data_IF_443268212933
#
_entry.id   IF_443268212933
#
_cell.length_a   1.000
_cell.length_b   1.000
_cell.length_c   1.000
_cell.angle_alpha   90.00
_cell.angle_beta   90.00
_cell.angle_gamma   90.00
#
_symmetry.space_group_name_H-M   'P 1'
#
loop_
_entity.id
_entity.type
_entity.pdbx_description
1 polymer ?
#
# COMPACT_ATOMS: atom_id res chain seq x y z
N UNK A 1 22.19 -5.39 34.70
CA UNK A 1 21.17 -6.26 34.38
C UNK A 1 20.82 -6.77 33.05
N UNK A 2 20.64 -8.18 32.70
CA UNK A 2 20.05 -8.60 31.26
C UNK A 2 19.23 -8.93 31.32
N UNK A 3 18.45 -8.26 30.06
CA UNK A 3 16.81 -8.78 29.89
C UNK A 3 16.50 -8.94 28.04
N UNK A 4 15.55 -9.56 28.30
CA UNK A 4 14.51 -10.05 27.05
C UNK A 4 14.26 -8.81 26.25
N UNK A 5 14.53 -8.14 25.17
CA UNK A 5 13.84 -7.48 24.46
C UNK A 5 13.24 -7.97 22.63
N UNK A 6 12.38 -7.68 22.07
CA UNK A 6 12.27 -7.70 21.09
C UNK A 6 12.00 -6.71 20.45
N UNK A 7 11.94 -6.88 19.03
CA UNK A 7 11.53 -5.49 18.14
C UNK A 7 12.71 -5.44 16.78
N UNK A 8 12.01 -4.52 16.04
CA UNK A 8 13.22 -4.39 15.11
C UNK A 8 14.23 -3.47 15.17
N UNK A 9 14.39 -2.63 16.41
CA UNK A 9 15.42 -2.20 17.11
C UNK A 9 16.68 -2.94 17.61
N UNK A 10 16.38 -3.78 18.56
CA UNK A 10 16.89 -5.07 18.83
C UNK A 10 17.49 -6.13 17.49
N UNK A 11 16.39 -6.46 16.33
CA UNK A 11 17.30 -6.62 15.15
C UNK A 11 18.22 -6.53 14.27
N UNK A 12 18.42 -4.97 14.42
CA UNK A 12 19.14 -3.93 13.48
C UNK A 12 20.34 -4.17 13.78
N UNK A 13 20.98 -3.67 15.38
CA UNK A 13 22.41 -4.01 15.66
C UNK A 13 22.90 -5.27 15.18
N UNK A 14 21.82 -6.63 15.14
CA UNK A 14 22.43 -7.76 15.04
C UNK A 14 22.83 -8.12 14.09
N UNK A 15 22.23 -7.80 12.58
CA UNK A 15 22.50 -7.27 11.20
C UNK A 15 23.52 -6.77 11.04
N UNK A 16 23.83 -5.48 11.79
CA UNK A 16 25.26 -4.58 11.70
C UNK A 16 26.18 -5.42 11.38
N UNK A 17 26.06 -5.83 13.05
CA UNK A 17 27.53 -6.90 14.13
C UNK A 17 27.96 -7.96 12.65
N UNK A 18 26.48 -8.85 12.20
CA UNK A 18 26.92 -9.44 11.48
C UNK A 18 27.46 -8.98 9.83
N UNK A 19 27.14 -8.13 9.39
CA UNK A 19 27.25 -7.34 8.44
C UNK A 19 29.26 -7.14 8.38
N UNK A 20 29.33 -6.76 9.66
CA UNK A 20 30.84 -6.09 9.84
C UNK A 20 31.64 -7.88 9.67
N UNK A 21 31.47 -8.85 10.59
CA UNK A 21 31.75 -10.16 10.24
C UNK A 21 31.90 -10.77 8.62
N UNK A 22 31.00 -10.73 8.22
CA UNK A 22 30.65 -11.06 7.42
C UNK A 22 31.51 -10.04 6.00
N UNK A 23 31.92 -8.91 6.63
CA UNK A 23 32.72 -7.83 5.40
C UNK A 23 34.00 -8.29 5.58
N UNK A 24 34.84 -8.55 7.00
CA UNK A 24 35.99 -9.20 7.05
C UNK A 24 35.88 -10.87 6.57
N UNK A 25 34.86 -11.23 6.15
CA UNK A 25 35.39 -12.66 5.22
C UNK A 25 35.40 -12.33 4.11
N UNK A 26 34.65 -11.44 3.57
CA UNK A 26 34.48 -10.55 2.26
C UNK A 26 36.19 -10.08 1.41
N UNK A 27 36.16 -9.17 2.52
CA UNK A 27 37.69 -8.74 2.16
C UNK A 27 39.07 -9.81 2.27
N UNK A 28 39.10 -11.11 2.91
CA UNK A 28 39.67 -12.02 2.97
C UNK A 28 39.35 -12.92 1.29
N UNK A 29 38.59 -13.43 1.25
CA UNK A 29 37.55 -14.05 0.12
C UNK A 29 37.52 -13.33 -1.15
N UNK A 30 37.51 -12.47 -1.49
CA UNK A 30 37.20 -11.55 -2.61
C UNK A 30 37.95 -9.79 -2.52
N UNK A 31 39.79 -9.95 -2.42
CA UNK A 31 40.55 -8.87 -1.96
C UNK A 31 40.81 -7.81 -3.46
N UNK A 32 40.14 -8.00 -4.16
CA UNK A 32 40.11 -7.27 -5.78
C UNK A 32 38.71 -6.56 -5.54
N UNK A 33 37.99 -6.84 -4.78
CA UNK A 33 36.82 -6.14 -5.07
C UNK A 33 36.58 -4.51 -4.78
N UNK A 34 35.93 -3.63 -5.02
CA UNK A 34 35.91 -2.30 -4.71
C UNK A 34 34.92 -2.20 -3.02
N UNK A 35 34.97 -1.03 -2.79
CA UNK A 35 34.50 -0.98 -1.31
C UNK A 35 32.88 -1.23 -1.68
N UNK A 36 32.02 -0.36 -2.55
CA UNK A 36 31.18 -0.86 -3.06
C UNK A 36 30.47 -2.18 -3.31
N UNK A 37 31.39 -2.98 -4.05
CA UNK A 37 31.06 -4.29 -4.33
C UNK A 37 31.26 -5.55 -3.26
N UNK A 38 31.86 -5.02 -2.10
CA UNK A 38 31.72 -5.68 -1.09
C UNK A 38 31.04 -5.78 -0.35
N UNK A 39 30.44 -4.45 0.12
CA UNK A 39 28.89 -4.37 0.67
C UNK A 39 27.86 -5.30 0.22
N UNK A 40 27.98 -5.36 -1.26
CA UNK A 40 26.85 -5.67 -2.19
C UNK A 40 26.96 -7.12 -2.17
N UNK A 41 28.52 -8.00 -1.80
CA UNK A 41 28.47 -8.98 -1.63
C UNK A 41 28.54 -9.45 -0.08
N UNK A 42 28.35 -8.84 0.78
CA UNK A 42 28.20 -8.50 2.10
C UNK A 42 27.05 -8.79 2.13
N UNK A 43 26.22 -8.41 1.50
CA UNK A 43 23.88 -8.53 1.43
C UNK A 43 24.11 -9.78 0.50
N UNK A 44 25.01 -10.13 -0.31
CA UNK A 44 24.53 -11.12 -1.29
C UNK A 44 24.80 -12.40 -0.28
N UNK A 45 25.74 -12.44 0.07
CA UNK A 45 25.89 -13.80 1.21
C UNK A 45 25.29 -13.75 2.39
N UNK A 46 24.72 -12.70 3.15
CA UNK A 46 23.95 -13.02 4.40
C UNK A 46 22.33 -13.38 3.60
N UNK A 47 21.71 -13.10 2.47
CA UNK A 47 20.35 -13.32 2.08
C UNK A 47 20.64 -14.25 1.29
N UNK A 48 21.41 -14.79 0.50
CA UNK A 48 21.92 -16.55 -0.21
C UNK A 48 21.36 -17.86 0.74
N UNK A 49 21.87 -17.17 2.26
CA UNK A 49 22.36 -18.25 3.01
C UNK A 49 21.35 -17.89 4.05
N UNK A 50 20.20 -17.42 4.32
CA UNK A 50 19.53 -16.84 5.37
C UNK A 50 18.52 -17.86 5.00
N UNK A 51 17.73 -18.62 6.13
CA UNK A 51 16.61 -19.55 6.61
C UNK A 51 15.53 -18.98 6.51
N UNK A 52 14.67 -19.23 5.64
CA UNK A 52 12.99 -18.86 5.53
C UNK A 52 12.26 -19.59 7.07
N UNK A 53 12.44 -18.76 7.74
CA UNK A 53 11.72 -19.26 9.28
C UNK A 53 10.13 -19.64 8.83
N UNK A 54 9.30 -20.82 9.59
CA UNK A 54 8.81 -21.47 8.89
C UNK A 54 7.17 -21.29 10.65
N UNK A 55 5.78 -21.62 10.06
CA UNK A 55 5.10 -21.97 11.22
C UNK A 55 4.85 -23.58 10.23
N UNK A 56 5.44 -24.52 11.08
CA UNK A 56 5.42 -25.93 10.52
C UNK A 56 5.83 -25.94 9.38
N UNK A 57 5.24 -26.63 8.50
CA UNK A 57 5.47 -26.67 6.96
C UNK A 57 5.85 -25.56 6.38
N UNK A 58 5.14 -24.69 6.32
CA UNK A 58 4.47 -23.38 5.49
C UNK A 58 5.49 -22.13 6.11
N UNK A 59 6.61 -21.96 4.82
CA UNK A 59 7.60 -20.48 5.31
C UNK A 59 6.16 -19.49 5.29
N UNK A 60 6.43 -18.10 6.61
CA UNK A 60 5.96 -16.73 6.43
C UNK A 60 6.31 -16.28 5.14
N UNK A 61 5.31 -15.50 5.19
CA UNK A 61 5.63 -14.43 3.59
C UNK A 61 7.23 -14.17 3.43
N UNK A 62 7.43 -13.79 2.41
CA UNK A 62 9.04 -12.83 2.26
C UNK A 62 8.92 -11.42 2.60
N UNK A 63 7.31 -10.84 2.12
CA UNK A 63 7.15 -9.83 2.34
C UNK A 63 7.33 -9.50 3.99
N UNK A 64 7.35 -9.99 5.01
CA UNK A 64 7.04 -9.92 6.48
C UNK A 64 8.41 -10.60 6.53
N UNK A 65 9.06 -11.15 6.14
CA UNK A 65 10.45 -11.74 6.75
C UNK A 65 11.80 -11.70 5.73
N UNK A 66 12.16 -11.17 4.61
CA UNK A 66 12.85 -10.68 3.52
C UNK A 66 13.00 -11.55 3.27
N UNK A 67 14.46 -12.19 2.98
CA UNK A 67 14.84 -13.46 2.94
C UNK A 67 14.83 -14.77 3.83
N UNK A 68 14.40 -14.07 5.33
CA UNK A 68 14.69 -15.11 6.43
C UNK A 68 15.23 -14.65 7.20
N UNK A 69 15.61 -15.47 8.57
CA UNK A 69 16.60 -15.15 9.41
C UNK A 69 18.00 -15.16 8.95
N UNK A 70 18.92 -14.12 9.24
CA UNK A 70 20.11 -14.37 9.08
C UNK A 70 21.18 -15.72 9.39
N UNK A 71 21.96 -16.43 8.90
CA UNK A 71 22.81 -17.42 9.52
C UNK A 71 24.06 -17.11 9.40
N UNK A 72 24.70 -16.69 10.37
CA UNK A 72 26.13 -15.78 9.46
C UNK A 72 27.46 -16.86 9.96
N UNK A 73 26.90 -18.52 10.15
CA UNK A 73 28.07 -19.36 10.27
C UNK A 73 28.01 -19.84 8.74
N UNK A 74 26.72 -20.18 7.99
CA UNK A 74 26.92 -20.06 6.83
C UNK A 74 26.89 -19.27 5.85
N UNK A 75 27.03 -17.89 5.83
CA UNK A 75 27.43 -16.63 5.34
C UNK A 75 29.19 -16.84 4.88
N UNK A 76 29.33 -17.10 6.41
CA UNK A 76 31.15 -17.05 6.21
C UNK A 76 31.52 -18.31 5.95
N UNK A 77 30.85 -19.49 5.81
CA UNK A 77 31.18 -20.86 5.17
C UNK A 77 30.95 -21.25 3.90
N UNK A 78 29.69 -20.68 3.41
CA UNK A 78 29.35 -21.31 1.99
C UNK A 78 30.51 -20.13 0.90
N UNK A 79 30.64 -21.67 -0.29
CA UNK A 79 31.36 -21.28 -1.32
C UNK A 79 31.07 -21.40 -2.74
N UNK A 80 29.49 -20.54 -2.58
CA UNK A 80 28.42 -20.60 -3.37
C UNK A 80 27.44 -19.43 -2.51
N UNK A 81 26.92 -18.64 -3.64
CA UNK A 81 25.74 -17.60 -3.31
C UNK A 81 24.89 -17.59 -4.43
N UNK A 82 23.38 -16.75 -4.40
CA UNK A 82 22.67 -16.41 -5.49
C UNK A 82 23.09 -15.07 -5.97
N UNK A 83 23.14 -14.97 -7.19
CA UNK A 83 22.67 -14.01 -8.39
C UNK A 83 21.40 -13.85 -9.22
N UNK A 84 20.75 -12.67 -8.94
CA UNK A 84 19.85 -12.22 -9.88
C UNK A 84 20.09 -10.96 -11.05
N UNK A 85 20.05 -11.80 -11.95
CA UNK A 85 20.18 -10.35 -13.40
C UNK A 85 19.31 -9.13 -13.10
N UNK A 86 19.94 -7.88 -13.08
CA UNK A 86 19.31 -6.75 -13.16
C UNK A 86 18.81 -6.38 -11.48
N UNK A 87 19.73 -7.03 -10.37
CA UNK A 87 19.30 -7.25 -9.17
C UNK A 87 20.94 -6.72 -8.39
N UNK A 88 20.98 -6.02 -7.84
CA UNK A 88 22.29 -5.80 -6.17
C UNK A 88 21.49 -6.99 -5.70
N UNK A 89 20.68 -7.67 -5.35
CA UNK A 89 20.21 -8.25 -4.14
C UNK A 89 19.57 -9.81 -4.72
N UNK A 90 20.03 -10.68 -4.35
CA UNK A 90 19.44 -11.85 -4.49
C UNK A 90 17.53 -12.21 -4.07
N UNK A 91 17.09 -11.89 -4.39
CA UNK A 91 15.88 -11.46 -4.33
C UNK A 91 14.83 -11.14 -6.10
N UNK A 92 14.11 -11.76 -6.15
CA UNK A 92 13.24 -11.51 -7.24
C UNK A 92 12.06 -11.29 -7.20
N UNK A 93 11.81 -10.09 -8.05
CA UNK A 93 10.55 -9.81 -8.48
C UNK A 93 10.19 -9.65 -9.79
N UNK A 94 9.07 -10.15 -10.09
CA UNK A 94 8.14 -10.92 -11.17
C UNK A 94 7.36 -10.10 -11.45
N UNK A 95 7.03 -8.66 -10.66
CA UNK A 95 5.56 -8.07 -11.48
C UNK A 95 4.47 -8.45 -11.26
N UNK A 96 3.37 -8.09 -12.21
CA UNK A 96 2.37 -7.61 -12.23
C UNK A 96 1.89 -9.06 -13.29
N UNK A 97 0.83 -9.90 -12.95
CA UNK A 97 0.40 -10.69 -14.17
C UNK A 97 -1.04 -10.00 -14.50
N UNK A 98 -1.35 -8.93 -14.83
CA UNK A 98 -2.10 -8.05 -15.40
C UNK A 98 -3.20 -9.04 -16.19
N UNK A 99 -2.74 -9.94 -17.10
CA UNK A 99 -3.99 -10.71 -17.46
C UNK A 99 -4.43 -11.97 -17.05
N UNK A 100 -3.71 -12.01 -15.96
CA UNK A 100 -4.19 -13.16 -14.80
C UNK A 100 -3.53 -14.76 -15.93
N UNK A 101 -2.96 -14.58 -16.09
CA UNK A 101 -2.47 -15.90 -16.67
C UNK A 101 -1.88 -16.77 -16.16
N UNK A 102 -1.39 -16.34 -14.98
CA UNK A 102 -1.35 -17.46 -13.73
C UNK A 102 0.49 -17.92 -13.98
N UNK A 103 1.39 -17.45 -14.71
CA UNK A 103 2.20 -18.38 -15.14
C UNK A 103 3.68 -17.36 -14.81
N UNK A 104 4.49 -17.70 -13.71
CA UNK A 104 5.26 -16.90 -13.49
C UNK A 104 6.76 -17.63 -13.69
N UNK A 105 7.12 -16.83 -14.47
CA UNK A 105 8.44 -17.61 -15.44
C UNK A 105 9.72 -17.06 -14.42
N UNK A 106 10.83 -17.32 -13.98
CA UNK A 106 12.21 -16.51 -13.48
C UNK A 106 13.52 -17.26 -13.67
N UNK A 107 14.24 -17.27 -13.61
CA UNK A 107 15.57 -17.66 -13.45
C UNK A 107 16.65 -16.85 -12.32
N UNK A 108 17.53 -17.42 -11.87
CA UNK A 108 19.02 -16.98 -11.02
C UNK A 108 19.84 -17.81 -11.26
N UNK A 109 20.86 -17.16 -11.33
CA UNK A 109 22.26 -18.12 -10.98
C UNK A 109 23.12 -18.35 -9.31
N UNK A 110 23.40 -19.72 -9.79
CA UNK A 110 24.13 -20.39 -8.51
C UNK A 110 25.62 -20.24 -8.92
N UNK A 111 26.26 -19.19 -8.65
CA UNK A 111 27.51 -19.11 -8.73
C UNK A 111 28.78 -19.13 -7.61
N UNK A 112 29.23 -20.51 -8.26
CA UNK A 112 30.21 -21.23 -7.06
C UNK A 112 31.97 -20.87 -6.96
N UNK A 113 32.26 -20.29 -6.11
CA UNK A 113 33.89 -19.45 -6.27
C UNK A 113 34.82 -20.65 -5.67
N UNK A 114 34.47 -21.63 -5.20
CA UNK A 114 35.20 -22.93 -4.31
C UNK A 114 35.59 -23.23 -5.83
N UNK A 115 37.13 -23.77 -5.10
CA UNK A 115 37.65 -25.07 -6.23
C UNK A 115 37.42 -26.55 -6.54
N UNK A 116 35.88 -27.05 -5.84
CA UNK A 116 34.91 -28.21 -6.24
C UNK A 116 34.01 -27.75 -7.00
N UNK A 117 33.62 -28.76 -7.49
CA UNK A 117 31.94 -28.80 -7.89
C UNK A 117 31.17 -28.78 -6.61
N UNK A 118 29.86 -27.98 -7.04
CA UNK A 118 28.85 -28.01 -5.52
C UNK A 118 27.26 -28.72 -6.28
N UNK A 119 26.60 -29.51 -5.21
CA UNK A 119 25.29 -30.09 -6.11
C UNK A 119 24.17 -29.62 -4.86
N UNK A 120 23.27 -28.86 -5.29
CA UNK A 120 21.95 -28.54 -4.88
C UNK A 120 20.89 -29.21 -5.25
N UNK A 121 19.94 -29.76 -4.54
CA UNK A 121 18.60 -30.03 -4.67
C UNK A 121 17.18 -28.63 -3.83
N UNK A 122 16.61 -27.84 -5.26
CA UNK A 122 15.87 -27.39 -5.41
C UNK A 122 14.70 -27.85 -4.48
N UNK A 123 13.94 -26.66 -3.81
CA UNK A 123 12.32 -26.72 -3.60
C UNK A 123 11.97 -25.42 -3.40
N UNK A 124 10.70 -26.06 -4.09
CA UNK A 124 9.70 -24.37 -4.47
C UNK A 124 8.68 -24.17 -3.43
N UNK A 125 8.45 -23.32 -2.43
CA UNK A 125 7.53 -22.85 -1.79
C UNK A 125 6.82 -21.65 -2.54
N UNK A 126 5.22 -22.21 -2.74
CA UNK A 126 4.46 -21.06 -3.29
C UNK A 126 3.38 -20.69 -2.42
N UNK A 127 3.54 -19.54 -2.04
CA UNK A 127 2.42 -18.90 -1.25
C UNK A 127 1.75 -18.15 -1.15
N UNK A 128 0.56 -17.82 -0.98
CA UNK A 128 -0.23 -16.46 -1.40
C UNK A 128 -1.04 -16.34 -0.10
N UNK A 129 -1.54 -14.87 0.51
CA UNK A 129 -2.40 -14.86 1.44
C UNK A 129 -3.39 -15.79 2.09
N UNK A 130 -3.24 -15.53 3.09
CA UNK A 130 -4.49 -16.67 3.77
C UNK A 130 -5.83 -15.69 4.42
N UNK A 131 -6.81 -16.38 4.04
CA UNK A 131 -8.45 -15.59 4.00
C UNK A 131 -8.76 -15.98 5.17
N UNK A 132 -9.73 -14.86 5.85
CA UNK A 132 -10.81 -15.30 7.01
C UNK A 132 -12.53 -15.17 6.13
N UNK A 133 -13.19 -15.43 7.29
CA UNK A 133 -14.58 -14.57 6.53
C UNK A 133 -14.96 -13.89 7.63
N UNK A 134 -15.98 -12.59 6.92
CA UNK A 134 -16.56 -11.89 8.20
C UNK A 134 -18.01 -11.61 7.15
N UNK A 135 -18.98 -11.45 8.35
CA UNK A 135 -20.58 -11.55 7.67
C UNK A 135 -20.87 -10.15 8.05
N UNK A 136 -20.98 -9.47 7.05
CA UNK A 136 -21.43 -8.32 7.22
C UNK A 136 -23.24 -7.87 6.52
N UNK A 137 -24.22 -7.40 7.15
CA UNK A 137 -25.22 -7.35 6.74
C UNK A 137 -25.64 -8.51 6.14
N UNK A 138 -25.57 -9.36 6.83
CA UNK A 138 -25.86 -10.98 6.55
C UNK A 138 -25.20 -11.74 5.14
N UNK A 139 -24.06 -10.63 4.58
CA UNK A 139 -23.23 -11.27 3.54
C UNK A 139 -22.12 -11.52 3.82
N UNK A 140 -21.19 -12.87 3.50
CA UNK A 140 -20.50 -13.40 3.62
C UNK A 140 -19.00 -12.83 3.16
N UNK A 141 -17.98 -11.98 3.20
CA UNK A 141 -17.05 -11.44 2.84
C UNK A 141 -15.67 -12.12 3.14
N UNK A 142 -14.78 -12.37 2.33
CA UNK A 142 -13.38 -12.55 2.55
C UNK A 142 -12.53 -11.62 3.37
N UNK A 143 -11.84 -11.60 3.94
CA UNK A 143 -10.71 -10.55 4.93
C UNK A 143 -9.45 -11.32 4.98
N UNK A 144 -8.12 -10.85 4.60
CA UNK A 144 -6.85 -10.93 4.63
C UNK A 144 -6.63 -11.46 6.66
N UNK A 145 -6.50 -12.69 6.46
CA UNK A 145 -5.86 -13.31 7.66
C UNK A 145 -4.47 -13.23 8.45
N UNK A 146 -3.44 -12.22 7.83
CA UNK A 146 -2.52 -11.29 8.52
C UNK A 146 -1.64 -13.10 8.61
N UNK A 147 -1.58 -14.24 7.46
CA UNK A 147 -0.64 -14.80 7.93
C UNK A 147 -0.83 -15.19 6.14
N UNK A 148 0.33 -16.09 5.66
CA UNK A 148 0.25 -17.15 4.51
C UNK A 148 -0.38 -18.21 4.48
N UNK A 149 -0.53 -18.51 3.07
CA UNK A 149 -1.13 -19.71 2.82
C UNK A 149 -0.37 -20.42 1.49
N UNK A 150 0.18 -22.06 2.28
CA UNK A 150 1.38 -22.71 1.30
C UNK A 150 0.09 -23.53 0.27
N UNK A 151 0.07 -23.10 -1.10
CA UNK A 151 -0.38 -23.87 -2.08
C UNK A 151 0.01 -24.18 -2.64
N UNK A 152 1.27 -24.96 -2.55
CA UNK A 152 2.38 -25.22 -3.45
C UNK A 152 2.22 -27.18 -3.69
N UNK A 153 1.12 -27.49 -3.20
CA UNK A 153 0.95 -28.31 -3.41
C UNK A 153 -0.75 -28.61 -4.35
N UNK A 154 -1.31 -27.20 -4.78
CA UNK A 154 -2.52 -27.05 -5.33
C UNK A 154 -2.38 -26.72 -6.91
N UNK A 155 -0.36 -26.30 -6.98
CA UNK A 155 -0.12 -25.28 -8.44
C UNK A 155 0.49 -26.12 -9.10
N UNK A 156 1.37 -25.86 -10.15
CA UNK A 156 2.25 -26.76 -10.99
C UNK A 156 3.44 -26.14 -10.86
N UNK A 157 4.80 -26.86 -10.33
CA UNK A 157 6.02 -26.07 -10.52
C UNK A 157 6.86 -26.66 -10.81
N UNK A 158 7.42 -26.12 -11.92
CA UNK A 158 8.42 -26.77 -12.70
C UNK A 158 10.18 -26.20 -12.59
N UNK A 159 10.96 -27.36 -11.90
CA UNK A 159 12.30 -26.89 -11.19
C UNK A 159 13.31 -27.79 -11.78
N UNK A 160 14.44 -27.63 -11.76
CA UNK A 160 15.74 -29.12 -11.84
C UNK A 160 15.35 -29.43 -10.85
N UNK A 161 15.38 -31.34 -10.75
CA UNK A 161 15.61 -31.77 -9.17
C UNK A 161 16.75 -32.15 -8.86
N UNK A 162 18.07 -31.64 -9.63
CA UNK A 162 19.22 -30.89 -8.77
C UNK A 162 20.19 -30.35 -10.01
N UNK A 163 21.06 -29.32 -9.54
CA UNK A 163 21.93 -28.48 -10.18
C UNK A 163 23.07 -28.57 -9.82
N UNK A 164 23.94 -29.02 -10.47
CA UNK A 164 25.37 -28.85 -9.97
C UNK A 164 25.92 -28.12 -10.88
N UNK A 165 27.18 -26.76 -10.03
CA UNK A 165 27.59 -25.92 -10.53
C UNK A 165 28.93 -26.22 -10.46
N UNK A 166 29.77 -25.71 -11.09
CA UNK A 166 31.19 -26.03 -11.12
C UNK A 166 32.05 -25.22 -10.41
N UNK A 167 33.21 -25.97 -10.24
CA UNK A 167 34.07 -24.85 -9.50
C UNK A 167 34.51 -23.95 -10.20
N UNK A 168 34.98 -23.20 -9.39
CA UNK A 168 34.72 -21.35 -10.22
C UNK A 168 33.98 -21.21 -10.96
N UNK A 169 32.65 -21.47 -10.97
CA UNK A 169 31.81 -21.34 -12.37
C UNK A 169 30.38 -21.33 -11.77
N UNK A 170 29.25 -20.87 -12.79
CA UNK A 170 27.71 -20.38 -12.37
C UNK A 170 26.97 -21.41 -12.89
N UNK A 171 25.91 -21.90 -12.78
CA UNK A 171 24.86 -22.28 -13.50
C UNK A 171 23.22 -21.64 -13.08
N UNK A 172 23.05 -21.64 -14.33
CA UNK A 172 21.47 -20.93 -13.84
C UNK A 172 20.65 -22.22 -13.93
N UNK A 173 19.36 -21.60 -12.64
CA UNK A 173 18.17 -22.26 -12.09
C UNK A 173 17.10 -21.61 -12.82
N UNK A 174 16.13 -22.46 -13.97
CA UNK A 174 14.81 -22.03 -14.40
C UNK A 174 13.71 -22.78 -13.21
N UNK A 175 12.92 -21.50 -13.60
CA UNK A 175 11.80 -22.13 -12.00
C UNK A 175 11.06 -21.25 -12.90
N UNK A 176 9.45 -22.55 -13.10
CA UNK A 176 8.24 -22.26 -13.68
C UNK A 176 7.07 -22.60 -12.65
N UNK A 177 6.44 -21.02 -12.19
CA UNK A 177 5.15 -21.38 -10.98
C UNK A 177 4.17 -20.60 -11.71
N UNK A 178 3.48 -22.28 -11.93
CA UNK A 178 2.15 -22.08 -12.76
C UNK A 178 0.62 -21.92 -11.65
N UNK A 179 -0.41 -21.29 -11.40
CA UNK A 179 -1.47 -21.52 -10.89
C UNK A 179 -2.14 -20.93 -11.32
N UNK A 180 -2.03 -21.25 -13.06
CA UNK A 180 -3.56 -21.01 -13.95
C UNK A 180 -4.71 -22.15 -12.96
N UNK A 181 -4.11 -23.31 -12.70
CA UNK A 181 -5.37 -24.14 -12.44
C UNK A 181 -6.29 -23.89 -11.04
N UNK A 182 -5.41 -22.98 -10.47
CA UNK A 182 -6.04 -22.72 -9.14
C UNK A 182 -6.68 -20.96 -9.24
N UNK A 183 -6.85 -20.79 -10.25
CA UNK A 183 -7.13 -19.19 -10.58
C UNK A 183 -8.42 -19.28 -10.62
N UNK A 184 -9.51 -20.07 -10.14
CA UNK A 184 -10.81 -19.82 -9.90
C UNK A 184 -11.17 -19.64 -7.96
N UNK A 185 -9.89 -20.26 -7.53
CA UNK A 185 -10.00 -20.00 -6.35
C UNK A 185 -9.43 -18.88 -5.72
N UNK A 186 -8.09 -18.31 -6.78
CA UNK A 186 -7.67 -17.03 -6.52
C UNK A 186 -8.71 -15.83 -6.98
N UNK A 187 -9.11 -16.05 -7.92
CA UNK A 187 -10.65 -15.32 -8.26
C UNK A 187 -11.22 -14.85 -7.21
N UNK A 188 -12.08 -15.66 -6.77
CA UNK A 188 -13.40 -15.73 -5.74
C UNK A 188 -12.50 -15.02 -4.34
N UNK A 189 -11.60 -15.41 -3.78
CA UNK A 189 -10.89 -15.07 -2.58
C UNK A 189 -10.40 -13.12 -2.76
N UNK A 190 -9.89 -13.19 -3.95
CA UNK A 190 -9.22 -11.61 -4.16
C UNK A 190 -9.37 -11.42 -5.59
N UNK A 191 -10.51 -10.71 -5.65
CA UNK A 191 -11.06 -10.15 -7.16
C UNK A 191 -10.12 -9.20 -7.35
N UNK A 192 -9.56 -8.58 -6.36
CA UNK A 192 -8.68 -7.54 -7.01
C UNK A 192 -7.23 -7.57 -7.36
N UNK A 193 -7.13 -8.95 -7.17
CA UNK A 193 -5.79 -10.11 -7.21
C UNK A 193 -5.28 -10.09 -6.12
N UNK A 194 -3.84 -10.90 -6.54
CA UNK A 194 -3.43 -11.73 -5.31
C UNK A 194 -1.63 -11.58 -5.56
N UNK A 195 -1.38 -12.22 -3.91
CA UNK A 195 0.45 -12.04 -4.25
C UNK A 195 0.68 -13.28 -4.20
N UNK A 196 1.43 -13.57 -5.50
CA UNK A 196 2.18 -14.96 -5.46
C UNK A 196 3.76 -15.04 -5.52
N UNK A 197 4.06 -15.46 -3.82
CA UNK A 197 5.26 -15.48 -3.74
C UNK A 197 5.90 -16.81 -3.01
N UNK A 198 6.94 -16.23 -2.48
CA UNK A 198 7.85 -17.86 -1.95
C UNK A 198 9.42 -17.73 -1.88
N UNK A 199 9.56 -19.11 -1.63
CA UNK A 199 11.08 -19.36 -1.92
C UNK A 199 11.85 -20.04 -2.22
N UNK A 200 12.60 -20.56 -3.36
CA UNK A 200 13.54 -21.46 -4.00
C UNK A 200 14.64 -21.73 -2.92
N UNK A 201 14.26 -22.74 -1.93
CA UNK A 201 15.47 -23.30 -1.37
C UNK A 201 16.23 -24.10 -1.88
N UNK A 202 17.88 -24.69 -1.24
CA UNK A 202 19.10 -25.12 -2.64
C UNK A 202 19.29 -25.74 -1.42
N UNK A 203 18.98 -27.13 -0.93
CA UNK A 203 19.58 -27.94 0.13
C UNK A 203 21.13 -28.39 -0.83
N UNK A 204 22.28 -28.36 0.23
CA UNK A 204 23.57 -28.49 -0.52
C UNK A 204 24.51 -28.75 1.08
N UNK A 205 25.48 -28.59 0.40
CA UNK A 205 27.04 -28.34 1.90
C UNK A 205 26.51 -27.25 2.71
N UNK A 206 26.33 -26.01 2.05
CA UNK A 206 25.54 -24.74 2.82
C UNK A 206 24.64 -24.61 1.94
N UNK A 207 23.21 -24.94 2.62
CA UNK A 207 21.95 -24.22 2.23
C UNK A 207 21.76 -22.63 1.51
N UNK A 208 21.19 -22.44 0.55
CA UNK A 208 21.30 -21.27 -0.44
C UNK A 208 19.45 -21.05 -0.42
N UNK A 209 18.83 -20.12 -0.28
CA UNK A 209 17.64 -19.61 -0.32
C UNK A 209 17.49 -18.15 -1.25
N UNK A 210 16.47 -18.19 -2.20
CA UNK A 210 16.25 -16.80 -2.88
C UNK A 210 14.91 -17.00 -2.62
N UNK A 211 14.38 -15.77 -1.73
CA UNK A 211 12.75 -15.04 -2.03
C UNK A 211 12.61 -14.88 -3.38
N UNK A 212 11.07 -14.75 -3.96
CA UNK A 212 10.01 -14.42 -5.18
C UNK A 212 9.33 -13.85 -4.42
N UNK A 213 8.40 -12.69 -5.49
CA UNK A 213 7.57 -12.09 -5.21
C UNK A 213 7.23 -11.75 -6.74
N UNK A 214 5.75 -11.58 -7.00
CA UNK A 214 4.60 -11.81 -8.31
C UNK A 214 3.13 -11.42 -7.28
N UNK A 215 2.57 -10.56 -8.33
CA UNK A 215 0.95 -10.31 -8.51
C UNK A 215 0.04 -11.30 -9.41
N UNK A 216 -0.95 -11.70 -9.30
CA UNK A 216 -1.71 -12.50 -10.27
C UNK A 216 -2.79 -11.07 -10.02
N UNK A 217 -2.65 -10.84 -11.06
CA UNK A 217 -3.69 -9.80 -11.18
C UNK A 217 -2.78 -8.16 -11.67
N UNK A 218 -3.78 -6.55 -11.58
CA UNK A 218 -3.14 -5.67 -11.66
C UNK A 218 -2.81 -5.27 -10.57
N UNK A 219 -2.12 -4.38 -10.18
CA UNK A 219 -1.93 -4.19 -9.00
C UNK A 219 -2.74 -2.37 -8.52
N UNK A 220 -2.04 -1.78 -9.86
CA UNK A 220 -2.41 -0.43 -10.02
C UNK A 220 -4.19 -0.61 -10.25
N UNK A 221 -5.09 -1.32 -10.41
CA UNK A 221 -6.49 -1.60 -10.14
C UNK A 221 -6.68 -1.41 -8.89
N UNK A 222 -6.13 -2.39 -7.81
CA UNK A 222 -6.92 -2.14 -6.50
C UNK A 222 -6.91 -0.77 -5.89
N UNK A 223 -8.08 -0.46 -5.65
CA UNK A 223 -8.00 1.08 -4.67
C UNK A 223 -7.54 1.84 -4.19
N UNK A 224 -6.67 2.38 -4.00
CA UNK A 224 -6.00 3.53 -2.57
C UNK A 224 -6.71 3.45 -1.80
N UNK A 225 -7.84 4.73 -2.50
CA UNK A 225 -8.97 4.87 -1.53
C UNK A 225 -10.11 4.13 -1.34
N UNK A 226 -10.14 4.58 0.25
CA UNK A 226 -11.45 3.67 0.90
C UNK A 226 -12.48 4.02 0.27
N UNK A 227 -14.02 3.46 0.34
CA UNK A 227 -15.12 4.13 0.10
C UNK A 227 -15.30 5.20 0.25
N UNK A 228 -16.00 6.61 0.08
CA UNK A 228 -16.87 6.96 0.63
C UNK A 228 -18.53 6.60 0.67
N UNK A 229 -19.09 6.36 2.15
CA UNK A 229 -20.16 5.70 2.08
C UNK A 229 -21.29 6.93 1.54
N UNK A 230 -20.89 7.97 2.53
CA UNK A 230 -22.09 8.67 2.61
C UNK A 230 -22.01 9.66 0.60
N UNK A 231 -21.25 9.90 0.04
CA UNK A 231 -21.44 10.02 -1.09
C UNK A 231 -21.57 9.02 -2.21
N UNK A 232 -21.12 7.59 -1.85
CA UNK A 232 -22.14 6.46 -2.76
C UNK A 232 -23.48 6.17 -2.19
N UNK A 233 -23.78 6.64 -1.57
CA UNK A 233 -25.34 6.79 -0.50
C UNK A 233 -26.23 7.54 -1.11
N UNK A 234 -25.62 8.67 -1.10
CA UNK A 234 -26.34 10.25 -2.02
C UNK A 234 -25.81 10.01 -3.87
N UNK A 235 -25.27 9.20 -4.14
CA UNK A 235 -25.42 9.08 -5.77
C UNK A 235 -26.31 7.51 -5.86
N UNK A 236 -26.75 7.24 -4.83
CA UNK A 236 -27.76 6.06 -5.14
C UNK A 236 -27.15 4.51 -5.43
N UNK A 237 -25.65 4.61 -5.92
CA UNK A 237 -24.99 3.57 -5.92
C UNK A 237 -25.01 2.06 -4.73
N UNK A 238 -25.55 2.72 -3.61
CA UNK A 238 -26.16 1.74 -2.45
C UNK A 238 -24.89 0.58 -2.51
N UNK A 239 -24.22 0.88 -1.44
CA UNK A 239 -23.17 -0.49 -1.02
C UNK A 239 -23.94 -1.34 0.07
N UNK A 240 -23.05 -2.59 -0.60
CA UNK A 240 -23.42 -3.40 0.42
C UNK A 240 -22.28 -3.82 1.44
N UNK A 241 -21.22 -2.72 1.16
CA UNK A 241 -20.32 -3.24 2.20
C UNK A 241 -19.97 -1.65 3.15
N UNK A 242 -20.23 -1.12 4.12
CA UNK A 242 -20.28 -0.08 4.85
C UNK A 242 -18.85 0.32 4.73
N UNK A 243 -18.06 1.69 4.61
CA UNK A 243 -17.17 1.75 4.89
C UNK A 243 -16.84 1.87 6.25
N UNK A 244 -16.47 0.74 6.79
CA UNK A 244 -16.41 0.51 8.54
C UNK A 244 -15.75 1.56 9.90
N UNK A 245 -14.70 2.70 8.49
CA UNK A 245 -13.31 3.48 9.08
C UNK A 245 -13.28 4.62 7.89
N UNK A 246 -13.79 4.58 6.50
CA UNK A 246 -13.27 5.38 5.82
C UNK A 246 -13.99 6.29 5.32
N UNK A 247 -14.05 7.32 6.51
CA UNK A 247 -15.03 8.89 5.43
C UNK A 247 -13.75 9.30 5.21
N UNK A 248 -13.68 9.19 3.76
CA UNK A 248 -13.17 10.11 2.65
C UNK A 248 -13.67 11.52 2.78
N UNK A 249 -13.60 12.52 3.46
CA UNK A 249 -14.09 13.43 3.68
C UNK A 249 -13.54 15.11 3.68
N UNK A 250 -14.00 16.33 3.59
CA UNK A 250 -13.27 17.22 3.92
C UNK A 250 -14.45 18.26 4.28
N UNK A 251 -14.02 19.36 4.69
CA UNK A 251 -14.52 20.04 6.17
C UNK A 251 -14.36 21.45 5.87
N UNK A 252 -14.98 22.53 6.93
CA UNK A 252 -14.71 24.23 6.87
C UNK A 252 -14.92 24.23 8.44
N UNK A 253 -14.26 25.29 8.51
CA UNK A 253 -14.12 25.50 10.17
C UNK A 253 -15.32 26.03 10.35
N UNK A 254 -16.02 25.72 11.57
CA UNK A 254 -17.31 26.98 11.89
C UNK A 254 -17.09 27.93 13.21
N UNK A 255 -15.36 28.08 13.42
CA UNK A 255 -14.90 28.67 14.36
C UNK A 255 -14.44 27.92 15.64
N UNK A 256 -13.47 28.42 16.13
CA UNK A 256 -12.88 27.95 17.74
C UNK A 256 -11.94 26.49 16.56
N UNK A 257 -12.02 25.56 17.29
CA UNK A 257 -11.86 24.01 16.71
C UNK A 257 -12.81 23.14 16.08
N UNK A 258 -13.89 23.83 16.21
CA UNK A 258 -15.50 22.86 15.04
C UNK A 258 -14.94 23.13 13.74
N UNK A 259 -15.05 21.84 13.36
CA UNK A 259 -15.35 21.94 11.75
C UNK A 259 -16.31 20.73 11.18
N UNK A 260 -17.38 21.63 10.16
CA UNK A 260 -18.23 20.55 9.78
C UNK A 260 -18.11 19.60 8.12
N UNK A 261 -18.26 18.91 8.18
CA UNK A 261 -17.67 18.16 7.03
C UNK A 261 -19.16 18.68 5.63
N UNK A 262 -18.30 18.77 4.62
CA UNK A 262 -18.97 19.15 3.13
C UNK A 262 -20.18 18.21 3.18
N UNK A 263 -21.60 18.73 2.85
CA UNK A 263 -22.63 18.22 2.72
C UNK A 263 -23.67 18.02 4.00
N UNK A 264 -22.74 17.63 4.87
CA UNK A 264 -23.23 17.60 6.15
C UNK A 264 -24.42 19.00 6.63
N UNK A 265 -25.52 18.24 7.19
CA UNK A 265 -26.64 19.62 7.62
C UNK A 265 -26.19 19.74 8.99
N UNK A 266 -25.75 20.79 9.15
CA UNK A 266 -25.30 21.18 10.96
C UNK A 266 -26.81 21.75 11.99
N UNK A 267 -28.18 21.40 11.31
CA UNK A 267 -29.46 21.51 12.00
C UNK A 267 -30.03 20.23 12.49
N UNK A 268 -29.58 19.31 11.72
CA UNK A 268 -29.76 17.76 11.97
C UNK A 268 -29.36 16.95 12.63
N UNK A 269 -29.34 16.06 13.42
CA UNK A 269 -28.91 15.27 13.94
C UNK A 269 -29.27 13.80 13.24
N UNK A 270 -29.37 14.02 11.53
CA UNK A 270 -29.55 12.77 10.83
C UNK A 270 -27.82 12.91 10.13
N UNK A 271 -27.54 11.79 9.71
CA UNK A 271 -26.56 11.51 9.05
C UNK A 271 -26.80 11.60 7.46
N UNK A 272 -27.66 12.51 6.64
CA UNK A 272 -27.88 13.02 5.89
C UNK A 272 -27.22 14.24 5.34
N UNK A 273 -26.21 13.68 4.04
CA UNK A 273 -25.19 14.25 3.29
C UNK A 273 -25.76 15.01 2.28
N UNK A 274 -25.96 16.39 1.70
CA UNK A 274 -26.62 16.78 0.92
C UNK A 274 -25.41 17.78 -0.19
N UNK A 275 -24.54 16.99 -0.51
CA UNK A 275 -23.03 17.42 -0.91
C UNK A 275 -23.59 18.48 -2.45
N UNK A 276 -24.70 18.39 -2.90
CA UNK A 276 -25.17 19.25 -3.68
C UNK A 276 -25.06 20.62 -3.29
N UNK A 277 -25.30 21.01 -2.00
CA UNK A 277 -25.43 21.89 -1.28
C UNK A 277 -24.14 22.15 -0.72
N UNK A 278 -23.04 21.84 -0.73
CA UNK A 278 -21.61 22.16 -0.08
C UNK A 278 -21.43 23.60 -0.33
N UNK A 279 -20.79 24.35 0.67
CA UNK A 279 -20.55 25.52 0.02
C UNK A 279 -19.67 26.49 1.32
N UNK A 280 -18.51 26.81 0.01
CA UNK A 280 -18.20 28.17 1.37
C UNK A 280 -18.49 29.46 1.13
N UNK A 281 -18.15 30.09 2.13
CA UNK A 281 -18.64 31.57 2.52
C UNK A 281 -17.42 31.90 2.78
N UNK A 282 -16.88 32.71 1.70
CA UNK A 282 -15.43 34.25 2.16
C UNK A 282 -15.64 35.37 2.20
N UNK A 283 -16.29 35.67 3.47
CA UNK A 283 -17.14 36.46 3.80
C UNK A 283 -16.04 36.75 5.20
N UNK A 284 -14.75 36.38 5.69
CA UNK A 284 -13.80 36.56 7.16
C UNK A 284 -14.69 36.77 8.26
N UNK A 285 -16.14 35.69 8.19
CA UNK A 285 -16.06 35.97 10.23
C UNK A 285 -15.94 34.42 10.43
N UNK A 286 -15.05 33.95 10.00
CA UNK A 286 -14.46 32.67 10.74
C UNK A 286 -15.59 30.83 10.64
N UNK A 287 -16.64 31.04 9.52
CA UNK A 287 -17.14 30.35 9.57
C UNK A 287 -17.33 29.90 7.69
N UNK A 288 -17.41 28.61 7.61
CA UNK A 288 -17.08 28.36 6.41
C UNK A 288 -16.60 29.15 5.42
N UNK A 289 -15.57 29.96 5.51
CA UNK A 289 -14.79 30.63 4.82
C UNK A 289 -14.00 29.86 3.91
N UNK A 290 -13.57 29.17 4.01
CA UNK A 290 -12.37 27.99 3.05
C UNK A 290 -12.46 26.97 3.15
N UNK A 291 -12.02 26.10 2.10
CA UNK A 291 -11.94 24.84 2.03
C UNK A 291 -10.45 24.73 3.15
N UNK A 292 -10.40 23.89 4.49
CA UNK A 292 -9.51 24.12 5.87
C UNK A 292 -8.84 22.89 5.55
N UNK A 293 -9.64 21.27 6.08
CA UNK A 293 -9.45 20.40 5.74
C UNK A 293 -9.98 19.51 5.06
N UNK A 294 -8.94 18.04 5.15
CA UNK A 294 -9.85 16.80 4.09
C UNK A 294 -8.96 15.66 5.44
N UNK A 295 -10.01 14.75 5.26
CA UNK A 295 -9.34 13.38 5.88
C UNK A 295 -9.65 12.16 5.27
N UNK A 296 -8.66 11.48 4.99
CA UNK A 296 -8.37 10.47 3.60
C UNK A 296 -8.00 8.99 4.61
N UNK A 297 -8.87 8.26 3.82
CA UNK A 297 -8.65 6.55 4.38
C UNK A 297 -7.88 6.17 3.66
N UNK A 298 -6.70 5.58 3.65
CA UNK A 298 -5.58 5.31 2.43
C UNK A 298 -5.53 3.48 2.52
N UNK A 299 -6.34 2.85 1.80
CA UNK A 299 -6.14 1.47 2.13
C UNK A 299 -4.93 0.54 2.02
N UNK A 300 -4.03 1.63 0.80
CA UNK A 300 -2.33 0.99 0.80
C UNK A 300 -1.74 2.08 0.30
N UNK A 301 -0.44 2.26 0.62
CA UNK A 301 0.34 3.35 0.38
C UNK A 301 0.53 3.28 -1.27
N UNK A 302 0.58 4.82 -1.31
CA UNK A 302 0.58 5.56 -2.50
C UNK A 302 1.99 6.74 -2.50
N UNK A 303 3.20 6.73 -3.67
CA UNK A 303 3.59 7.48 -3.92
C UNK A 303 3.37 9.05 -4.06
N UNK A 304 2.41 9.31 -4.06
CA UNK A 304 2.10 10.58 -3.91
C UNK A 304 0.65 10.56 -3.64
N UNK A 305 0.10 11.76 -3.04
CA UNK A 305 -1.23 11.98 -2.57
C UNK A 305 -1.73 13.31 -3.19
N UNK A 306 -2.32 13.84 -3.89
CA UNK A 306 -2.78 14.98 -4.46
C UNK A 306 -4.00 15.52 -4.00
N UNK A 307 -4.44 16.63 -3.48
CA UNK A 307 -5.19 17.75 -3.17
C UNK A 307 -5.10 18.92 -4.25
N UNK A 308 -6.27 19.06 -5.05
CA UNK A 308 -6.39 19.71 -5.92
C UNK A 308 -8.14 20.49 -6.05
N UNK A 309 -7.73 21.52 -6.06
CA UNK A 309 -9.26 22.49 -6.76
C UNK A 309 -9.40 22.88 -7.93
N UNK A 310 -10.23 22.72 -8.57
CA UNK A 310 -10.46 22.59 -9.93
C UNK A 310 -11.89 23.24 -10.21
N UNK A 311 -11.88 24.17 -11.39
CA UNK A 311 -13.21 24.47 -12.05
C UNK A 311 -13.91 23.17 -12.11
N UNK A 312 -14.84 22.78 -11.88
CA UNK A 312 -16.14 21.78 -12.10
C UNK A 312 -16.35 22.20 -13.57
N UNK A 313 -16.26 23.19 -14.24
CA UNK A 313 -17.00 22.80 -15.74
C UNK A 313 -15.58 23.40 -16.44
N UNK A 314 -14.55 23.59 -16.29
CA UNK A 314 -13.44 23.84 -17.24
C UNK A 314 -12.05 23.10 -16.98
N UNK A 315 -11.84 22.60 -15.45
CA UNK A 315 -11.06 21.75 -15.55
C UNK A 315 -9.80 22.76 -14.64
N UNK A 316 -9.95 23.85 -14.90
CA UNK A 316 -9.21 25.10 -14.66
C UNK A 316 -8.55 24.69 -12.68
N UNK A 317 -7.31 24.49 -12.51
CA UNK A 317 -6.85 24.38 -11.56
C UNK A 317 -6.75 26.16 -10.29
N UNK A 318 -6.76 26.05 -9.49
CA UNK A 318 -6.56 26.76 -8.49
C UNK A 318 -6.01 26.87 -7.44
N UNK A 319 -5.90 25.25 -7.02
CA UNK A 319 -4.93 25.01 -6.03
C UNK A 319 -4.22 23.48 -6.21
N UNK A 320 -3.16 23.66 -5.75
CA UNK A 320 -2.51 22.00 -5.45
C UNK A 320 -1.52 21.94 -4.40
N UNK A 321 -1.69 20.68 -3.83
CA UNK A 321 -0.87 20.48 -2.67
C UNK A 321 -0.58 18.97 -2.93
N UNK A 322 0.64 18.81 -3.00
CA UNK A 322 1.11 17.17 -3.06
C UNK A 322 1.72 17.02 -2.29
N UNK A 323 1.61 15.88 -1.41
CA UNK A 323 1.87 14.99 -0.38
C UNK A 323 2.56 13.72 -0.58
N UNK A 324 4.18 13.82 -0.79
CA UNK A 324 4.80 12.54 -0.84
C UNK A 324 4.88 11.62 -0.19
N UNK A 325 4.92 10.24 -0.40
CA UNK A 325 5.03 9.05 0.56
C UNK A 325 3.75 8.86 1.55
N UNK A 326 2.84 9.12 1.23
CA UNK A 326 1.18 8.51 1.86
C UNK A 326 1.34 7.42 2.30
N UNK A 327 0.80 7.06 3.55
CA UNK A 327 1.00 5.38 3.76
C UNK A 327 -0.47 4.88 4.22
N UNK A 328 -0.55 3.75 4.05
CA UNK A 328 -2.28 3.38 4.05
C UNK A 328 -2.37 3.61 5.84
N UNK A 329 -3.77 3.52 6.07
CA UNK A 329 -4.25 3.49 7.54
C UNK A 329 -4.40 2.12 8.22
N UNK A 330 -4.08 2.05 9.32
CA UNK A 330 -4.07 1.01 9.89
C UNK A 330 -4.83 0.42 11.29
N UNK A 331 -5.68 -0.63 10.74
CA UNK A 331 -6.49 -0.66 11.99
C UNK A 331 -6.34 -1.06 13.26
N UNK A 332 -5.46 -1.18 13.62
CA UNK A 332 -4.57 -1.75 14.92
C UNK A 332 -4.18 -0.32 15.67
N UNK A 333 -4.21 0.49 15.27
CA UNK A 333 -4.02 1.75 16.03
C UNK A 333 -5.31 2.25 16.57
N UNK A 334 -6.33 1.48 16.63
CA UNK A 334 -7.34 2.14 17.75
C UNK A 334 -7.25 1.02 19.14
N UNK A 335 -6.15 0.12 19.30
CA UNK A 335 -6.17 -0.74 20.22
C UNK A 335 -4.80 -0.27 21.56
N UNK A 336 -3.82 1.43 20.14
CA UNK A 336 -3.23 1.20 21.55
C UNK A 336 -2.17 2.34 22.06
N UNK A 337 -3.82 3.34 22.04
CA UNK A 337 -3.69 4.94 22.75
C UNK A 337 -2.14 5.14 21.63
N UNK A 338 -1.80 4.86 20.92
CA UNK A 338 -1.20 5.93 19.55
C UNK A 338 -2.16 6.42 18.70
N UNK A 339 -1.55 7.44 18.58
CA UNK A 339 -3.11 8.51 17.30
C UNK A 339 -2.74 6.95 16.40
N UNK A 340 -3.77 7.48 15.85
CA UNK A 340 -4.14 6.31 14.52
C UNK A 340 -3.15 7.08 13.64
N UNK A 341 -1.98 6.29 12.83
CA UNK A 341 -1.13 6.25 11.86
C UNK A 341 -2.12 5.82 11.00
N UNK A 342 -3.67 6.57 10.70
CA UNK A 342 -4.31 5.90 10.03
C UNK A 342 -5.49 6.83 8.94
N UNK A 343 -5.67 8.01 9.79
CA UNK A 343 -6.37 9.34 8.94
C UNK A 343 -4.81 9.99 8.40
N UNK A 344 -5.14 9.78 7.33
CA UNK A 344 -4.90 11.12 6.65
C UNK A 344 -4.98 12.72 6.80
N UNK A 345 -4.62 13.11 7.55
CA UNK A 345 -5.63 14.49 7.88
C UNK A 345 -4.49 15.74 7.35
N UNK A 346 -4.83 16.14 6.21
CA UNK A 346 -3.75 17.42 5.90
C UNK A 346 -5.20 18.74 6.02
N UNK A 347 -4.29 19.64 7.50
CA UNK A 347 -4.85 20.97 6.84
C UNK A 347 -4.30 22.09 5.75
N UNK A 348 -5.38 21.91 4.80
CA UNK A 348 -5.07 22.47 3.26
C UNK A 348 -5.45 23.83 3.83
N UNK A 349 -3.98 24.69 3.30
CA UNK A 349 -4.34 26.12 3.64
C UNK A 349 -5.35 26.85 2.83
N UNK A 350 -6.46 27.40 3.96
CA UNK A 350 -7.17 28.63 3.53
C UNK A 350 -7.97 28.63 2.40
N UNK A 351 -7.46 27.32 1.29
CA UNK A 351 -8.37 28.13 0.28
C UNK A 351 -10.21 28.76 0.32
N UNK A 352 -9.93 29.89 -0.34
CA UNK A 352 -11.21 30.47 0.29
C UNK A 352 -11.96 31.06 -0.73
N UNK A 353 -11.49 30.75 -2.01
CA UNK A 353 -12.31 30.98 -3.68
C UNK A 353 -12.25 32.45 -3.54
N UNK A 354 -12.23 33.03 -2.81
CA UNK A 354 -12.56 34.72 -2.44
C UNK A 354 -12.44 35.77 -3.93
N UNK A 355 -11.89 35.20 -4.89
CA UNK A 355 -11.21 35.65 -6.25
C UNK A 355 -12.62 34.89 -7.49
N UNK A 356 -13.35 34.12 -6.87
CA UNK A 356 -14.16 33.50 -7.85
C UNK A 356 -15.78 34.54 -7.65
N UNK A 357 -16.24 34.03 -9.35
CA UNK A 357 -17.73 34.84 -9.05
C UNK A 357 -18.63 34.05 -8.24
N UNK A 358 -19.34 34.48 -7.28
CA UNK A 358 -20.29 33.96 -6.37
C UNK A 358 -20.99 32.58 -7.45
N UNK A 359 -21.41 31.82 -6.84
CA UNK A 359 -22.21 30.32 -7.89
C UNK A 359 -21.59 30.04 -7.91
N UNK A 360 -19.95 29.63 -8.50
CA UNK A 360 -18.41 28.91 -8.78
C UNK A 360 -19.12 27.89 -8.68
N UNK A 361 -19.10 26.70 -8.96
CA UNK A 361 -18.61 25.48 -8.54
C UNK A 361 -17.80 25.02 -8.61
N UNK A 362 -16.71 24.95 -7.88
CA UNK A 362 -15.27 23.97 -7.87
C UNK A 362 -15.48 22.54 -7.50
N UNK A 363 -14.73 21.81 -7.50
CA UNK A 363 -14.17 20.16 -7.00
C UNK A 363 -12.92 20.24 -6.18
N UNK A 364 -12.72 20.17 -5.25
CA UNK A 364 -11.83 19.41 -4.42
C UNK A 364 -11.76 17.88 -4.76
N UNK A 365 -10.47 17.76 -5.68
CA UNK A 365 -10.12 16.80 -5.82
C UNK A 365 -8.86 15.95 -5.14
N UNK A 366 -9.28 14.39 -4.65
CA UNK A 366 -8.14 14.18 -4.20
C UNK A 366 -7.86 13.04 -4.97
N UNK A 367 -6.12 12.68 -5.32
CA UNK A 367 -6.05 11.55 -6.42
C UNK A 367 -4.94 11.36 -5.45
N UNK A 368 -4.76 9.76 -5.24
CA UNK A 368 -3.81 9.07 -5.32
C UNK A 368 -2.54 8.45 -6.83
N UNK A 369 -1.19 8.63 -6.63
CA UNK A 369 -0.82 7.84 -7.63
C UNK A 369 0.51 7.28 -7.20
N UNK A 370 0.56 6.20 -8.01
CA UNK A 370 0.88 4.65 -7.33
C UNK A 370 2.56 5.16 -7.50
N UNK A 371 3.73 3.88 -7.27
CA UNK A 371 5.03 4.08 -7.73
C UNK A 371 5.76 4.18 -8.89
N UNK A 372 4.84 4.11 -9.98
CA UNK A 372 5.17 4.40 -11.16
C UNK A 372 5.00 5.59 -11.94
N UNK A 373 4.47 6.70 -10.93
CA UNK A 373 4.16 8.28 -11.30
C UNK A 373 5.21 8.45 -12.21
N UNK A 374 4.62 8.61 -13.46
CA UNK A 374 5.11 9.54 -14.37
C UNK A 374 4.94 11.43 -14.49
N UNK A 375 5.36 11.93 -14.22
CA UNK A 375 4.96 13.40 -14.38
C UNK A 375 5.03 14.22 -15.63
N UNK A 376 5.52 13.33 -16.90
CA UNK A 376 5.05 14.04 -17.81
C UNK A 376 3.91 13.12 -18.66
N UNK A 377 3.54 12.16 -17.89
CA UNK A 377 1.78 11.16 -18.31
C UNK A 377 1.24 10.89 -17.38
N UNK A 378 0.70 11.93 -15.93
CA UNK A 378 0.45 11.88 -14.78
C UNK A 378 -0.93 11.07 -14.73
N UNK A 379 -2.04 11.20 -15.93
CA UNK A 379 -3.30 10.26 -16.06
C UNK A 379 -2.90 8.53 -16.41
N UNK A 380 -1.93 8.29 -16.84
CA UNK A 380 -1.48 7.31 -17.04
C UNK A 380 -1.04 6.23 -15.80
N UNK A 381 -0.99 6.92 -14.24
CA UNK A 381 -0.34 6.73 -13.26
C UNK A 381 -1.59 6.55 -11.83
N UNK A 382 -2.59 7.30 -12.84
CA UNK A 382 -3.57 7.99 -11.37
C UNK A 382 -4.57 6.32 -11.15
N UNK A 383 -4.56 6.24 -9.77
CA UNK A 383 -5.21 5.02 -9.31
C UNK A 383 -6.31 5.11 -8.71
N UNK A 384 -6.63 5.91 -8.33
CA UNK A 384 -7.99 6.39 -7.64
C UNK A 384 -8.22 8.20 -7.51
N UNK A 385 -9.05 8.49 -7.70
CA UNK A 385 -9.71 9.82 -7.11
C UNK A 385 -10.85 10.05 -6.87
N UNK A 386 -11.43 11.15 -5.49
CA UNK A 386 -12.31 11.28 -5.38
C UNK A 386 -12.69 12.96 -5.37
N UNK A 387 -14.04 13.22 -5.72
CA UNK A 387 -14.10 14.42 -5.67
C UNK A 387 -15.18 15.28 -4.81
N UNK A 388 -15.37 16.10 -4.35
CA UNK A 388 -15.91 16.82 -3.63
C UNK A 388 -16.69 17.74 -5.13
N UNK A 389 -17.77 18.39 -5.18
CA UNK A 389 -18.17 19.82 -5.44
C UNK A 389 -18.47 20.66 -4.56
N UNK A 390 -17.87 21.75 -4.42
CA UNK A 390 -18.07 22.79 -3.56
C UNK A 390 -18.44 24.09 -4.08
N UNK A 391 -19.54 24.79 -3.53
CA UNK A 391 -19.91 26.48 -4.70
C UNK A 391 -20.22 27.33 -3.34
N UNK A 392 -18.48 28.73 -4.20
CA UNK A 392 -18.46 30.03 -3.44
C UNK A 392 -19.40 30.39 -3.41
N UNK A 393 -19.98 30.88 -2.14
CA UNK A 393 -21.54 31.22 -1.95
C UNK A 393 -20.98 32.68 -1.34
N UNK A 394 -20.69 33.84 -1.97
CA UNK A 394 -20.60 35.18 -1.38
C UNK A 394 -22.26 36.05 -1.82
N UNK A 395 -23.38 35.32 -1.55
CA UNK A 395 -24.18 36.21 -1.68
C UNK A 395 -24.59 36.03 0.10
N UNK A 396 -25.48 37.19 0.75
CA UNK A 396 -26.06 37.15 2.41
C UNK A 396 -27.04 36.72 2.07
N UNK A 397 -28.02 35.67 2.73
CA UNK A 397 -29.27 35.36 2.85
C UNK A 397 -30.01 36.12 3.02
N UNK A 398 -31.20 36.31 2.04
CA UNK A 398 -32.00 37.54 2.61
C UNK A 398 -33.39 37.26 2.87
N UNK A 399 -34.31 37.72 4.10
CA UNK A 399 -35.19 37.56 4.54
C UNK A 399 -36.34 38.42 3.88
N UNK A 400 -36.95 37.29 2.96
CA UNK A 400 -37.99 37.55 2.28
C UNK A 400 -39.26 37.71 2.90
N UNK A 401 -39.56 37.42 4.01
CA UNK A 401 -41.49 37.26 4.99
C UNK A 401 -40.79 37.21 6.23
N UNK A 402 -41.23 37.80 7.17
CA UNK A 402 -41.62 37.35 8.93
C UNK A 402 -43.24 37.66 9.15
N UNK A 403 -43.39 36.82 10.07
CA UNK A 403 -44.73 36.93 11.23
C UNK A 403 -44.50 36.75 12.44
N UNK A 404 -45.15 36.96 13.13
CA UNK A 404 -45.34 36.38 14.49
C UNK A 404 -46.51 35.32 14.96
N UNK A 405 -46.19 34.11 15.01
CA UNK A 405 -46.91 32.94 15.35
C UNK A 405 -46.46 32.39 16.82
N UNK A 406 -47.90 32.32 17.84
CA UNK A 406 -47.83 31.89 18.65
C UNK A 406 -46.54 32.67 20.24
N UNK A 407 -46.79 33.99 19.57
CA UNK A 407 -45.83 35.05 20.38
C UNK A 407 -44.33 34.78 20.09
N UNK A 408 -43.78 34.00 19.08
CA UNK A 408 -42.52 33.85 18.46
C UNK A 408 -42.17 34.40 17.06
N UNK A 409 -41.07 34.70 17.05
CA UNK A 409 -40.65 35.85 15.58
C UNK A 409 -40.16 34.54 14.58
N UNK A 410 -40.94 34.49 13.47
CA UNK A 410 -40.64 33.35 12.21
C UNK A 410 -40.01 34.50 11.35
N UNK A 411 -39.09 33.68 10.87
CA UNK A 411 -38.22 34.47 9.44
C UNK A 411 -38.18 33.24 8.50
N UNK A 412 -38.69 34.09 7.51
CA UNK A 412 -38.21 32.90 6.41
C UNK A 412 -37.57 33.89 5.42
N UNK A 413 -36.48 33.11 5.40
CA UNK A 413 -35.33 33.32 5.03
C UNK A 413 -34.96 33.07 3.61
N UNK A 414 -34.55 33.09 2.20
CA UNK A 414 -34.53 32.67 1.05
C UNK A 414 -32.85 33.10 0.77
N UNK A 415 -32.21 31.98 0.49
CA UNK A 415 -30.46 31.91 0.07
C UNK A 415 -30.39 30.74 -1.64
N UNK A 416 -29.55 31.11 -1.74
CA UNK A 416 -29.01 30.42 -3.28
C UNK A 416 -28.17 29.12 -3.08
N UNK A 417 -28.29 29.16 -2.10
CA UNK A 417 -27.38 27.67 -1.81
C UNK A 417 -27.72 26.97 -0.34
#
# INVERSE_FOLDING_TARGET
>A
NYGTKSGTSMASPHIAGSMVLVNQYVNTAFPSLSEQARMEMVNTLLMSTAVPSKSGNTPYSPRWQGAGQANLTAAINTKAYIEVEGSLRPKIELGDDDNRTGIFNFSFDIVNFGSTAKTYTPTVYVLTENTGTVSIGGQSYYTMAGSASNITNNVNVTVPQSVTVPANGRTTVNVTVNVSGYAATLNEKFPNGAYIEGFVTLAGDVNLSVPYLGFYGDREKASVLDRDFYYDEYLGNGDPIPAEWGINTAGSSIGGENYIAFGENPFTDTENFLFDRASISPNGDGKMDAVDTAYNYLLRNCEYFEYSIVNAQTNEEYYNLQVPWARKCSEKSWYTDIEPLGTYEEELPDWDGSNLPNGTTVKLRMTAYMHSYDEFNPSANECAYWEIPITVDTQEPEVVYWNMQNGQLMLYVSDNH
#
